data_IF_210558390143
#
_entry.id   IF_210558390143
#
_cell.length_a   1.000
_cell.length_b   1.000
_cell.length_c   1.000
_cell.angle_alpha   90.00
_cell.angle_beta   90.00
_cell.angle_gamma   90.00
#
_symmetry.space_group_name_H-M   'P 1'
#
loop_
_entity.id
_entity.type
_entity.pdbx_description
1 polymer ?
#
# COMPACT_ATOMS: atom_id res chain seq x y z
N UNK A 1 39.33 -8.41 43.61
CA UNK A 1 38.46 -7.78 43.83
C UNK A 1 37.06 -7.57 42.90
N UNK A 2 36.37 -8.31 42.13
CA UNK A 2 35.12 -8.18 42.37
C UNK A 2 34.54 -7.37 41.26
N UNK A 3 34.11 -7.78 39.99
CA UNK A 3 32.73 -7.80 39.07
C UNK A 3 32.14 -6.57 38.78
N UNK A 4 33.09 -6.08 37.74
CA UNK A 4 31.90 -4.76 36.77
C UNK A 4 32.00 -5.84 35.20
N UNK A 5 32.21 -6.70 35.04
CA UNK A 5 31.86 -7.29 33.24
C UNK A 5 30.64 -7.81 33.23
N UNK A 6 29.29 -7.53 33.90
CA UNK A 6 28.03 -8.40 33.81
C UNK A 6 27.37 -7.77 33.98
N UNK A 7 26.70 -6.36 33.34
CA UNK A 7 25.46 -5.25 33.33
C UNK A 7 25.15 -4.81 31.84
N UNK A 8 26.34 -4.91 30.93
CA UNK A 8 26.15 -4.55 29.22
C UNK A 8 25.65 -5.59 28.39
N UNK A 9 25.36 -6.97 28.92
CA UNK A 9 24.75 -8.01 27.90
C UNK A 9 23.32 -8.20 28.43
N UNK A 10 23.16 -7.67 29.48
CA UNK A 10 21.63 -8.25 29.77
C UNK A 10 20.47 -7.09 29.49
N UNK A 11 20.95 -5.89 28.56
CA UNK A 11 20.06 -5.29 27.64
C UNK A 11 19.67 -5.80 26.39
N UNK A 12 19.81 -7.42 26.22
CA UNK A 12 19.18 -8.07 25.09
C UNK A 12 18.01 -7.79 24.65
N UNK A 13 17.12 -6.64 24.36
CA UNK A 13 16.25 -6.33 23.30
C UNK A 13 15.56 -7.67 24.17
N UNK A 14 14.88 -6.62 25.04
CA UNK A 14 12.65 -7.10 25.14
C UNK A 14 12.36 -6.43 24.07
N UNK A 15 12.71 -6.86 23.01
CA UNK A 15 11.70 -7.09 22.09
C UNK A 15 10.35 -7.42 22.25
N UNK A 16 9.53 -6.62 23.00
CA UNK A 16 8.33 -6.79 23.82
C UNK A 16 7.66 -7.18 22.35
N UNK A 17 7.48 -8.53 22.01
CA UNK A 17 6.23 -8.63 20.77
C UNK A 17 5.39 -7.80 21.29
N UNK A 18 4.78 -6.50 21.23
CA UNK A 18 3.57 -5.97 21.86
C UNK A 18 2.48 -6.73 20.52
N UNK A 19 1.59 -7.19 21.32
CA UNK A 19 0.08 -7.80 20.24
C UNK A 19 0.19 -6.36 20.18
N UNK A 20 -0.09 -6.07 18.62
CA UNK A 20 -0.66 -4.41 18.47
C UNK A 20 -2.07 -4.27 18.83
N UNK A 21 -2.97 -4.44 20.34
CA UNK A 21 -4.11 -3.49 20.50
C UNK A 21 -3.98 -2.44 20.39
N UNK A 22 -3.93 -1.96 19.04
CA UNK A 22 -4.31 -0.43 19.04
C UNK A 22 -5.87 0.34 20.20
N UNK A 23 -5.50 1.05 20.55
CA UNK A 23 -6.75 1.65 21.02
C UNK A 23 -7.76 2.06 20.42
N UNK A 24 -7.95 2.73 19.08
CA UNK A 24 -8.98 2.62 18.36
C UNK A 24 -9.46 1.87 17.12
N UNK A 25 -9.10 0.41 17.18
CA UNK A 25 -8.97 -1.01 16.37
C UNK A 25 -10.23 -2.22 17.63
N UNK A 26 -11.39 -2.03 17.46
CA UNK A 26 -12.09 -3.05 18.08
C UNK A 26 -11.84 -4.65 17.43
N UNK A 27 -11.25 -5.18 18.38
CA UNK A 27 -11.41 -7.04 17.73
C UNK A 27 -12.54 -7.31 16.92
N UNK A 28 -13.24 -6.96 17.06
CA UNK A 28 -14.77 -7.54 16.38
C UNK A 28 -14.66 -6.63 15.12
N UNK A 29 -13.93 -5.59 14.75
CA UNK A 29 -14.24 -5.81 13.23
C UNK A 29 -13.59 -6.21 12.33
N UNK A 30 -13.99 -6.18 10.73
CA UNK A 30 -13.50 -6.72 9.58
C UNK A 30 -12.16 -7.19 9.17
N UNK A 31 -11.62 -6.09 9.59
CA UNK A 31 -10.01 -5.83 9.52
C UNK A 31 -8.74 -5.81 10.62
N UNK A 32 -9.42 -6.41 11.72
CA UNK A 32 -8.65 -6.29 13.04
C UNK A 32 -7.76 -7.52 12.51
N UNK A 33 -7.80 -8.57 12.17
CA UNK A 33 -7.25 -9.75 11.64
C UNK A 33 -6.18 -9.51 10.82
N UNK A 34 -6.35 -8.38 9.59
CA UNK A 34 -5.57 -7.95 8.60
C UNK A 34 -4.60 -7.04 9.31
N UNK A 35 -4.91 -6.38 10.17
CA UNK A 35 -3.85 -4.91 10.74
C UNK A 35 -3.19 -5.65 11.57
N UNK A 36 -3.55 -7.39 12.21
CA UNK A 36 -2.89 -8.17 13.80
C UNK A 36 -2.15 -8.54 12.65
N UNK A 37 -2.11 -9.19 11.45
CA UNK A 37 -1.22 -9.92 10.63
C UNK A 37 -0.44 -9.23 9.93
N UNK A 38 -0.53 -7.78 9.33
CA UNK A 38 0.65 -7.03 9.11
C UNK A 38 1.37 -6.22 10.05
N UNK A 39 0.77 -6.22 11.51
CA UNK A 39 1.48 -5.70 12.25
C UNK A 39 3.02 -6.64 12.73
N UNK A 40 2.11 -7.97 13.30
CA UNK A 40 3.23 -9.46 13.29
C UNK A 40 4.00 -9.66 12.22
N UNK A 41 3.85 -8.99 11.33
CA UNK A 41 4.71 -9.56 9.76
C UNK A 41 5.83 -8.24 9.86
N UNK A 42 5.32 -7.36 10.59
CA UNK A 42 6.53 -5.64 10.78
C UNK A 42 6.08 -4.82 9.06
N UNK A 43 5.04 -5.15 8.57
CA UNK A 43 4.31 -4.52 7.15
C UNK A 43 3.94 -3.22 7.39
N UNK A 44 2.97 -3.20 8.66
CA UNK A 44 2.74 -1.97 9.53
C UNK A 44 2.85 -2.11 10.91
N UNK A 45 2.59 -0.05 11.00
CA UNK A 45 3.11 -0.11 12.86
C UNK A 45 1.74 1.08 12.75
N UNK A 46 1.13 0.78 13.95
CA UNK A 46 0.82 2.13 14.10
C UNK A 46 1.91 3.40 15.38
N UNK A 47 1.30 4.58 15.54
CA UNK A 47 1.56 5.38 15.97
C UNK A 47 1.98 5.07 17.60
N UNK A 48 2.90 6.60 17.76
CA UNK A 48 3.56 6.27 18.80
C UNK A 48 2.53 6.79 20.37
N UNK A 49 1.35 7.27 19.66
CA UNK A 49 -0.13 7.22 21.24
C UNK A 49 -0.50 6.35 20.84
N UNK A 50 -0.74 5.01 20.49
CA UNK A 50 -0.80 3.64 20.50
C UNK A 50 -2.18 3.42 19.88
N UNK A 51 -2.48 4.94 18.96
CA UNK A 51 -3.35 4.28 17.42
C UNK A 51 -3.11 3.44 16.29
N UNK A 52 -4.18 2.89 15.35
CA UNK A 52 -3.77 2.89 14.01
C UNK A 52 -4.18 3.43 13.05
N UNK A 53 -5.62 4.42 13.24
CA UNK A 53 -5.92 5.41 12.24
C UNK A 53 -6.80 4.67 11.31
N UNK A 54 -7.74 3.41 11.81
CA UNK A 54 -8.20 2.53 10.30
C UNK A 54 -8.80 3.44 9.37
N UNK A 55 -9.38 4.66 10.18
CA UNK A 55 -10.37 5.80 9.21
C UNK A 55 -9.18 6.15 8.08
N UNK A 56 -8.48 7.03 8.48
CA UNK A 56 -7.12 7.38 7.78
C UNK A 56 -7.48 6.82 6.39
N UNK A 57 -7.38 7.69 5.13
CA UNK A 57 -6.78 7.37 3.91
C UNK A 57 -5.41 6.96 3.83
N UNK A 58 -5.21 6.04 3.02
CA UNK A 58 -3.91 5.56 3.22
C UNK A 58 -3.10 6.06 1.31
N UNK A 59 -2.70 6.78 1.49
CA UNK A 59 -1.83 7.39 0.83
C UNK A 59 -1.22 6.37 -0.50
N UNK A 60 -1.10 7.11 -1.54
CA UNK A 60 -0.67 6.04 -2.93
C UNK A 60 0.63 5.89 -2.69
N UNK A 61 2.07 6.82 -1.55
CA UNK A 61 3.01 5.40 -1.26
C UNK A 61 3.44 4.90 -0.65
N UNK A 62 2.13 5.40 0.73
CA UNK A 62 1.98 4.46 2.00
C UNK A 62 1.46 2.71 1.03
N UNK A 63 0.17 3.12 0.00
CA UNK A 63 0.31 1.65 -0.05
C UNK A 63 0.92 0.72 -1.45
N UNK A 64 2.11 1.85 -1.96
CA UNK A 64 2.89 0.56 -2.59
C UNK A 64 3.80 -0.17 -1.57
N UNK A 65 4.13 1.10 0.04
CA UNK A 65 5.10 0.26 0.67
C UNK A 65 4.00 -1.18 0.96
N UNK A 66 2.94 -1.04 1.56
CA UNK A 66 2.25 -2.60 2.03
C UNK A 66 2.48 -2.87 1.26
N UNK A 67 1.92 -2.91 -0.38
CA UNK A 67 2.17 -4.46 -0.95
C UNK A 67 3.66 -4.65 -1.63
N UNK A 68 4.50 -4.19 -1.45
CA UNK A 68 5.85 -4.64 -1.49
C UNK A 68 6.83 -5.32 0.16
N UNK A 69 6.30 -4.81 0.86
CA UNK A 69 6.66 -5.29 1.92
C UNK A 69 5.94 -6.80 2.22
N UNK A 70 4.49 -6.74 1.74
CA UNK A 70 3.94 -7.67 1.66
C UNK A 70 4.19 -9.15 0.92
N UNK A 71 4.78 -8.62 -0.26
CA UNK A 71 5.37 -9.31 -1.13
C UNK A 71 7.12 -9.77 -1.27
N UNK A 72 7.56 -9.02 -0.23
CA UNK A 72 9.16 -9.27 -0.13
C UNK A 72 9.85 -8.49 -1.44
N UNK A 73 9.21 -7.70 -2.11
CA UNK A 73 9.97 -7.52 -3.56
C UNK A 73 10.59 -6.83 -3.27
N UNK A 74 12.26 -6.67 -3.61
CA UNK A 74 13.45 -6.06 -3.57
C UNK A 74 13.09 -4.74 -4.10
N UNK A 75 13.91 -3.70 -3.36
CA UNK A 75 13.71 -2.62 -3.75
C UNK A 75 14.65 -1.95 -4.80
N UNK A 76 14.44 -1.37 -5.52
CA UNK A 76 15.68 -0.25 -6.61
C UNK A 76 15.58 0.93 -6.03
N UNK A 77 16.86 1.11 -5.70
CA UNK A 77 16.93 2.08 -5.22
C UNK A 77 17.82 3.36 -5.95
N UNK A 78 18.62 2.94 -7.10
CA UNK A 78 19.33 3.55 -8.32
C UNK A 78 18.62 3.28 -9.64
N UNK A 79 17.68 4.34 -10.23
CA UNK A 79 17.37 4.47 -10.94
C UNK A 79 16.29 5.72 -11.78
N UNK A 80 16.31 5.60 -12.97
CA UNK A 80 15.77 6.91 -13.99
C UNK A 80 14.47 7.27 -13.28
N UNK A 81 14.58 8.37 -12.71
CA UNK A 81 12.76 8.98 -12.29
C UNK A 81 11.93 9.03 -13.06
N UNK A 82 11.14 8.40 -13.75
CA UNK A 82 10.45 8.70 -14.71
C UNK A 82 9.11 10.19 -13.49
N UNK A 83 9.16 10.61 -12.74
CA UNK A 83 7.83 11.36 -12.23
C UNK A 83 9.14 12.80 -11.65
N UNK A 84 8.41 13.94 -12.02
CA UNK A 84 8.84 15.04 -11.65
C UNK A 84 8.38 15.06 -10.12
N UNK A 85 7.38 15.19 -9.74
CA UNK A 85 6.60 15.10 -8.63
C UNK A 85 7.24 13.83 -7.03
N UNK A 86 8.06 13.20 -7.79
CA UNK A 86 8.82 12.55 -6.89
C UNK A 86 9.99 12.92 -6.85
N UNK A 87 10.17 13.33 -5.08
CA UNK A 87 11.47 13.86 -4.81
C UNK A 87 12.44 12.19 -4.69
N UNK A 88 13.58 12.12 -5.39
CA UNK A 88 14.51 11.08 -5.14
C UNK A 88 15.14 11.00 -3.67
N UNK A 89 14.98 11.89 -2.93
CA UNK A 89 15.27 11.89 -1.49
C UNK A 89 14.66 11.58 -0.69
N UNK A 90 12.88 11.17 -0.73
CA UNK A 90 12.01 10.78 -0.05
C UNK A 90 12.12 9.43 0.20
N UNK A 91 11.60 9.20 1.60
CA UNK A 91 11.65 7.55 1.84
C UNK A 91 10.27 6.71 1.15
N UNK A 92 9.81 6.94 0.26
CA UNK A 92 9.26 6.47 -0.24
C UNK A 92 9.89 6.30 -1.99
N UNK A 93 10.57 7.10 -2.54
CA UNK A 93 11.19 6.74 -3.94
C UNK A 93 11.46 5.63 -4.33
N UNK A 94 12.43 5.00 -3.02
CA UNK A 94 12.68 3.02 -3.97
C UNK A 94 11.40 2.86 -4.36
N UNK A 95 10.09 3.09 -3.10
CA UNK A 95 8.94 1.98 -3.61
C UNK A 95 8.26 2.26 -4.90
N UNK A 96 8.36 3.73 -5.21
CA UNK A 96 7.78 4.69 -6.99
C UNK A 96 8.68 3.70 -7.87
N UNK A 97 9.97 4.40 -7.49
CA UNK A 97 11.01 3.65 -8.46
C UNK A 97 10.74 1.83 -9.37
N UNK A 98 10.81 1.13 -7.90
CA UNK A 98 10.80 0.10 -8.03
C UNK A 98 9.40 -0.30 -8.35
N UNK A 99 8.28 0.24 -8.21
CA UNK A 99 6.67 -0.07 -8.81
C UNK A 99 6.64 -0.06 -10.33
N UNK A 100 7.65 1.40 -11.11
CA UNK A 100 7.60 1.63 -12.40
C UNK A 100 8.77 0.85 -12.99
N UNK A 101 9.77 0.52 -12.37
CA UNK A 101 10.78 -0.32 -13.76
C UNK A 101 10.75 -1.84 -13.27
N UNK A 102 9.78 -2.14 -12.57
CA UNK A 102 10.48 -4.13 -12.25
C UNK A 102 9.22 -4.57 -13.69
N UNK A 103 9.25 -5.67 -13.80
CA UNK A 103 8.90 -6.41 -14.90
C UNK A 103 7.13 -6.69 -14.97
N UNK A 104 6.27 -6.31 -13.73
CA UNK A 104 5.11 -6.56 -13.17
C UNK A 104 4.63 -5.11 -13.58
N UNK A 105 5.43 -3.69 -14.15
CA UNK A 105 5.02 -2.47 -14.04
C UNK A 105 3.90 -2.24 -12.90
N UNK A 106 4.06 -2.33 -11.76
CA UNK A 106 3.01 -2.08 -10.16
C UNK A 106 2.26 -0.40 -10.41
N UNK A 107 2.95 0.19 -11.35
CA UNK A 107 2.87 1.63 -11.36
C UNK A 107 2.81 2.37 -13.19
N UNK A 108 2.31 3.12 -13.60
CA UNK A 108 2.29 3.85 -14.52
C UNK A 108 2.56 5.52 -14.27
N UNK A 109 2.09 5.71 -12.94
CA UNK A 109 1.75 6.97 -13.05
C UNK A 109 0.29 7.56 -13.89
N UNK A 110 0.21 8.78 -13.91
CA UNK A 110 -1.18 9.86 -14.59
C UNK A 110 -0.67 10.13 -15.43
N UNK A 111 -1.55 10.25 -16.75
CA UNK A 111 -1.09 11.01 -18.21
C UNK A 111 -0.75 12.15 -18.39
N UNK A 112 -0.67 13.00 -17.02
CA UNK A 112 0.22 14.06 -17.01
C UNK A 112 1.50 14.17 -16.73
N UNK A 113 2.04 13.17 -16.86
CA UNK A 113 3.50 12.72 -16.18
C UNK A 113 3.92 12.62 -14.60
N UNK A 114 2.20 12.75 -14.07
CA UNK A 114 2.73 12.60 -12.40
C UNK A 114 2.13 11.34 -11.40
N UNK A 115 3.01 11.09 -10.34
CA UNK A 115 2.86 9.97 -9.99
C UNK A 115 1.80 10.01 -8.61
N UNK A 116 1.64 11.64 -8.03
CA UNK A 116 1.15 12.11 -6.75
C UNK A 116 1.28 11.31 -5.79
N UNK A 117 2.29 11.29 -4.78
CA UNK A 117 2.63 10.40 -3.96
C UNK A 117 1.63 10.33 -2.72
N UNK A 118 1.39 11.52 -2.17
CA UNK A 118 0.49 12.23 -1.28
C UNK A 118 -1.11 11.52 -1.43
N UNK A 119 -1.34 11.65 -2.68
CA UNK A 119 -2.76 11.59 -2.96
C UNK A 119 -3.34 10.11 -2.23
N UNK A 120 -4.30 10.70 -1.68
CA UNK A 120 -5.27 9.29 -0.96
C UNK A 120 -5.72 8.10 -2.06
N UNK A 121 -4.81 6.66 -2.07
CA UNK A 121 -5.55 5.75 -2.97
C UNK A 121 -6.93 5.52 -3.13
N UNK A 122 -7.48 5.61 -4.49
CA UNK A 122 -8.93 5.31 -4.72
C UNK A 122 -8.74 3.46 -4.66
N UNK A 123 -10.01 3.23 -4.14
CA UNK A 123 -10.25 2.18 -4.28
C UNK A 123 -9.93 1.14 -5.57
N UNK A 124 -10.14 1.32 -6.84
CA UNK A 124 -9.70 1.52 -8.05
C UNK A 124 -8.30 1.33 -8.43
N UNK A 125 -7.35 2.35 -7.83
CA UNK A 125 -5.96 2.26 -7.56
C UNK A 125 -5.44 0.66 -7.24
N UNK A 126 -6.18 1.13 -6.28
CA UNK A 126 -5.78 0.09 -5.19
C UNK A 126 -5.78 -1.58 -5.64
N UNK A 127 -6.64 -1.94 -5.81
CA UNK A 127 -6.89 -3.06 -6.78
C UNK A 127 -5.88 -3.42 -7.81
N UNK A 128 -5.86 -2.05 -8.97
CA UNK A 128 -4.64 -2.21 -9.95
C UNK A 128 -3.45 -2.87 -9.48
N UNK A 129 -2.99 -1.67 -8.93
CA UNK A 129 -1.74 -1.96 -7.77
C UNK A 129 -1.45 -3.34 -7.20
N UNK A 130 -2.19 -4.34 -6.75
CA UNK A 130 -2.52 -5.00 -5.55
C UNK A 130 -2.89 -6.19 -6.95
N UNK A 131 -3.46 -6.12 -7.77
CA UNK A 131 -3.28 -6.98 -9.06
C UNK A 131 -1.82 -7.26 -9.35
N UNK A 132 -1.58 -6.34 -10.33
CA UNK A 132 0.18 -6.31 -10.91
C UNK A 132 0.93 -6.77 -9.54
N UNK A 133 0.86 -5.99 -8.43
CA UNK A 133 1.96 -6.78 -7.54
C UNK A 133 1.80 -8.31 -7.17
N UNK A 134 1.15 -9.00 -6.96
CA UNK A 134 1.02 -10.73 -6.58
C UNK A 134 0.26 -11.21 -7.68
N UNK A 135 0.37 -10.38 -9.29
CA UNK A 135 0.04 -11.93 -10.42
C UNK A 135 0.98 -11.30 -11.32
N UNK A 136 2.64 -10.86 -10.93
CA UNK A 136 3.47 -10.70 -11.55
C UNK A 136 3.06 -9.58 -12.93
N UNK A 137 2.56 -8.56 -13.12
CA UNK A 137 1.81 -7.74 -14.11
C UNK A 137 0.76 -8.37 -14.88
N UNK A 138 0.21 -9.28 -14.63
CA UNK A 138 -0.70 -10.03 -15.11
C UNK A 138 -2.05 -10.39 -14.48
N UNK A 139 -2.93 -9.42 -15.70
CA UNK A 139 -4.95 -9.46 -15.18
C UNK A 139 -4.82 -10.93 -14.98
N UNK A 140 -5.42 -11.71 -13.91
CA UNK A 140 -5.57 -12.93 -14.18
C UNK A 140 -6.97 -12.73 -15.00
N UNK A 141 -6.84 -13.90 -15.98
CA UNK A 141 -8.42 -13.72 -16.65
C UNK A 141 -9.58 -14.00 -15.57
N UNK A 142 -10.28 -12.71 -15.63
CA UNK A 142 -11.55 -12.74 -14.13
C UNK A 142 -12.40 -13.36 -14.93
N UNK A 143 -12.57 -15.07 -15.12
CA UNK A 143 -13.76 -15.20 -15.84
C UNK A 143 -15.12 -15.57 -14.32
N UNK A 144 -16.31 -14.73 -14.96
CA UNK A 144 -17.23 -14.87 -13.98
C UNK A 144 -17.55 -14.04 -12.69
N UNK A 145 -16.36 -13.01 -12.86
CA UNK A 145 -17.09 -12.03 -11.55
C UNK A 145 -17.98 -10.29 -12.27
N UNK A 146 -19.10 -11.17 -11.98
CA UNK A 146 -20.49 -10.32 -12.41
C UNK A 146 -20.68 -9.36 -10.94
N UNK A 147 -20.37 -8.25 -10.80
CA UNK A 147 -21.07 -7.54 -10.18
C UNK A 147 -22.54 -6.76 -10.31
N UNK A 148 -23.64 -7.15 -10.13
CA UNK A 148 -24.89 -6.26 -10.58
C UNK A 148 -24.96 -6.69 -12.15
N UNK A 149 -24.83 -7.88 -12.68
CA UNK A 149 -24.77 -8.02 -14.21
C UNK A 149 -23.63 -7.36 -14.76
N UNK A 150 -22.65 -6.90 -14.21
CA UNK A 150 -21.40 -6.16 -15.04
C UNK A 150 -20.15 -7.09 -15.14
N UNK A 151 -19.32 -7.55 -16.55
CA UNK A 151 -18.37 -8.40 -16.60
C UNK A 151 -17.13 -7.09 -16.06
N UNK A 152 -16.73 -7.31 -14.73
CA UNK A 152 -15.58 -6.48 -14.36
C UNK A 152 -14.61 -7.03 -15.23
N UNK A 153 -14.46 -8.42 -15.33
CA UNK A 153 -13.55 -8.69 -16.08
C UNK A 153 -13.02 -8.37 -17.28
N UNK A 154 -14.29 -7.99 -18.52
CA UNK A 154 -14.51 -7.26 -19.79
C UNK A 154 -14.34 -5.81 -19.69
N UNK A 155 -14.72 -5.30 -18.39
CA UNK A 155 -14.53 -3.86 -18.06
C UNK A 155 -12.58 -3.67 -18.00
N UNK A 156 -12.08 -4.45 -17.36
CA UNK A 156 -10.94 -4.40 -17.21
C UNK A 156 -9.74 -4.28 -18.30
N UNK A 157 -10.06 -5.40 -19.20
CA UNK A 157 -9.63 -6.14 -20.37
C UNK A 157 -9.59 -4.95 -22.01
N UNK A 158 -11.12 -4.26 -22.29
CA UNK A 158 -11.63 -3.75 -23.46
C UNK A 158 -11.33 -2.49 -23.56
N UNK A 159 -10.80 -1.86 -22.74
CA UNK A 159 -10.47 -0.21 -22.95
C UNK A 159 -9.56 0.20 -21.65
N UNK A 160 -8.46 0.29 -21.92
CA UNK A 160 -7.07 0.88 -21.50
C UNK A 160 -7.32 2.13 -21.50
N UNK A 161 -7.75 2.88 -22.04
CA UNK A 161 -7.50 4.65 -21.65
C UNK A 161 -8.61 4.97 -21.12
N UNK A 162 -9.42 4.36 -21.21
CA UNK A 162 -10.95 4.89 -20.53
C UNK A 162 -11.62 4.35 -18.98
N UNK A 163 -11.07 3.40 -18.81
CA UNK A 163 -11.55 2.36 -17.37
C UNK A 163 -11.62 3.55 -15.89
N UNK A 164 -10.85 4.42 -15.96
CA UNK A 164 -10.85 5.48 -14.91
C UNK A 164 -11.87 6.74 -15.17
N UNK A 165 -12.38 7.17 -16.12
CA UNK A 165 -13.43 8.41 -16.40
C UNK A 165 -14.11 7.97 -15.55
N UNK A 166 -15.21 7.29 -15.19
CA UNK A 166 -16.08 6.63 -14.42
C UNK A 166 -16.01 7.08 -13.20
N UNK A 167 -14.95 6.11 -12.92
CA UNK A 167 -13.83 6.52 -11.38
C UNK A 167 -13.12 7.52 -10.75
N UNK A 168 -13.05 8.73 -11.64
CA UNK A 168 -11.94 9.30 -11.85
C UNK A 168 -13.06 10.72 -11.67
N UNK A 169 -14.22 10.51 -11.89
CA UNK A 169 -15.37 11.45 -11.87
C UNK A 169 -15.76 11.53 -10.38
N UNK A 170 -16.22 9.98 -10.18
CA UNK A 170 -16.82 9.83 -8.32
C UNK A 170 -15.28 10.17 -7.36
N UNK A 171 -14.43 9.96 -7.91
CA UNK A 171 -12.92 10.36 -7.11
C UNK A 171 -12.93 12.12 -7.12
N UNK A 172 -13.17 12.66 -7.89
CA UNK A 172 -13.39 14.49 -7.25
C UNK A 172 -14.65 14.99 -6.55
N UNK A 173 -15.92 13.79 -7.21
CA UNK A 173 -16.75 13.83 -6.99
C UNK A 173 -17.37 13.74 -5.21
N UNK A 174 -16.69 12.42 -4.75
CA UNK A 174 -17.05 11.96 -3.39
C UNK A 174 -16.68 12.93 -2.07
N UNK A 175 -15.62 13.72 -1.92
CA UNK A 175 -15.06 14.95 -0.63
C UNK A 175 -16.56 15.64 -1.22
N UNK A 176 -17.65 15.67 -1.57
CA UNK A 176 -19.28 16.34 -1.23
C UNK A 176 -20.37 15.39 -0.53
N UNK A 177 -20.28 14.18 -0.27
CA UNK A 177 -21.55 13.77 0.47
C UNK A 177 -20.96 12.66 1.49
N UNK A 178 -20.71 13.07 2.38
CA UNK A 178 -21.30 13.02 3.61
C UNK A 178 -21.94 11.64 4.04
N UNK A 179 -21.82 11.60 5.65
CA UNK A 179 -22.15 10.60 6.46
C UNK A 179 -21.84 9.09 6.33
#
# INVERSE_FOLDING_TARGET
MKKILSTLFLSLLLCQVAFANFSDVDSSTYYNGAIDWMTDNAILQGYPDGSFQPDRCVNRVEFLKILFETNETPLITVAENPFPDVDETSWYAPYVLTGYHQENQTIEGYPDGSFEPEQCVNRVEAIKMATLEFHNGEIPPVAGLYINGYDIAKALTDNPDEWWKEYYSSARGANTVGI
#
